data_IF_162083960230
#
_entry.id   IF_162083960230
#
_cell.length_a   1.000
_cell.length_b   1.000
_cell.length_c   1.000
_cell.angle_alpha   90.00
_cell.angle_beta   90.00
_cell.angle_gamma   90.00
#
_symmetry.space_group_name_H-M   'P 1'
#
loop_
_entity.id
_entity.type
_entity.pdbx_description
1 polymer ?
#
# COMPACT_ATOMS: atom_id res chain seq x y z
N UNK A 1 46.45 12.60 -13.10
CA UNK A 1 45.03 13.23 -13.24
C UNK A 1 44.11 12.71 -12.15
N UNK A 2 43.86 13.06 -10.76
CA UNK A 2 43.02 12.45 -10.28
C UNK A 2 41.04 12.87 -10.60
N UNK A 3 40.68 11.76 -11.20
CA UNK A 3 38.71 12.80 -10.65
C UNK A 3 39.00 12.67 -9.71
N UNK A 4 38.46 13.71 -9.68
CA UNK A 4 37.78 14.78 -8.15
C UNK A 4 35.83 13.54 -8.55
N UNK A 5 35.94 12.56 -7.37
CA UNK A 5 34.62 12.01 -6.93
C UNK A 5 34.21 13.11 -6.52
N UNK A 6 33.08 13.54 -7.45
CA UNK A 6 32.01 14.23 -6.84
C UNK A 6 31.11 14.26 -6.12
N UNK A 7 31.00 14.76 -4.53
CA UNK A 7 30.36 14.34 -3.59
C UNK A 7 28.37 13.77 -4.12
N UNK A 8 28.83 12.84 -3.63
CA UNK A 8 27.02 12.18 -3.77
C UNK A 8 25.97 12.45 -3.23
N UNK A 9 25.25 13.42 -4.04
CA UNK A 9 24.04 14.46 -3.48
C UNK A 9 23.30 13.42 -2.67
N UNK A 10 22.92 13.83 -1.34
CA UNK A 10 22.51 12.76 -0.09
C UNK A 10 21.26 13.00 0.01
N UNK A 11 20.54 13.77 -0.92
CA UNK A 11 19.22 13.89 -1.11
C UNK A 11 18.44 13.57 -2.01
N UNK A 12 18.56 12.47 -2.97
CA UNK A 12 17.85 12.01 -4.24
C UNK A 12 16.62 12.47 -3.96
N UNK A 13 15.98 12.20 -4.82
CA UNK A 13 14.14 12.90 -4.91
C UNK A 13 13.90 11.92 -4.87
N UNK A 14 12.91 11.68 -3.91
CA UNK A 14 11.57 10.35 -3.71
C UNK A 14 10.31 10.86 -3.41
N UNK A 15 9.86 9.92 -4.42
CA UNK A 15 8.31 10.09 -4.55
C UNK A 15 7.81 9.21 -3.72
N UNK A 16 6.30 9.23 -2.71
CA UNK A 16 5.53 8.71 -2.17
C UNK A 16 4.49 8.41 -2.81
N UNK A 17 4.60 6.66 -2.81
CA UNK A 17 3.25 6.08 -3.26
C UNK A 17 2.63 5.73 -2.16
N UNK A 18 1.25 5.73 -2.29
CA UNK A 18 0.13 5.87 -1.54
C UNK A 18 -0.73 4.46 -2.64
N UNK A 19 -1.12 3.03 -1.68
CA UNK A 19 -1.83 2.09 -2.98
C UNK A 19 -2.48 1.48 -2.11
N UNK A 20 -3.65 1.34 -2.83
CA UNK A 20 -4.88 0.86 -2.33
C UNK A 20 -5.74 -0.60 -3.37
N UNK A 21 -5.27 -1.54 -2.17
CA UNK A 21 -6.15 -2.73 -3.49
C UNK A 21 -6.87 -3.69 -2.93
N UNK A 22 -7.46 -4.62 -3.80
CA UNK A 22 -8.16 -6.08 -2.96
C UNK A 22 -7.70 -7.11 -3.89
N UNK A 23 -8.65 -8.21 -3.69
CA UNK A 23 -8.07 -9.26 -4.26
C UNK A 23 -8.03 -9.45 -5.96
N UNK A 24 -9.16 -8.49 -6.58
CA UNK A 24 -9.22 -8.58 -7.59
C UNK A 24 -7.71 -7.37 -8.16
N UNK A 25 -7.67 -6.56 -7.78
CA UNK A 25 -6.57 -5.38 -8.44
C UNK A 25 -6.52 -4.59 -7.40
N UNK A 26 -5.54 -2.99 -7.89
CA UNK A 26 -5.84 -1.82 -7.73
C UNK A 26 -6.71 -1.01 -7.52
N UNK A 27 -7.39 -0.62 -6.68
CA UNK A 27 -8.20 0.57 -6.56
C UNK A 27 -7.78 1.92 -6.93
N UNK A 28 -7.44 2.21 -6.42
CA UNK A 28 -6.64 3.88 -6.70
C UNK A 28 -5.07 3.45 -5.58
N UNK A 29 -4.82 4.96 -6.67
CA UNK A 29 -3.09 5.22 -6.17
C UNK A 29 -2.88 6.49 -6.49
N UNK A 30 -2.34 7.15 -5.50
CA UNK A 30 -1.43 8.41 -5.02
C UNK A 30 0.00 8.61 -4.94
N UNK A 31 0.69 9.37 -6.35
CA UNK A 31 1.94 9.95 -6.29
C UNK A 31 2.43 10.89 -5.67
N UNK A 32 2.45 10.75 -4.56
CA UNK A 32 2.76 12.42 -3.88
C UNK A 32 4.06 12.91 -4.05
N UNK A 33 4.53 14.32 -4.25
CA UNK A 33 5.50 15.13 -4.73
C UNK A 33 6.80 15.21 -3.61
N UNK A 34 7.79 14.76 -4.21
CA UNK A 34 9.03 14.84 -3.21
C UNK A 34 9.20 15.62 -2.32
N UNK A 35 9.41 15.35 -0.90
CA UNK A 35 9.25 15.83 0.42
C UNK A 35 8.04 16.00 1.26
N UNK A 36 7.04 15.83 0.12
CA UNK A 36 5.47 15.28 0.56
C UNK A 36 5.31 14.53 1.85
N UNK A 37 4.91 14.86 2.95
CA UNK A 37 4.59 13.44 3.77
C UNK A 37 2.84 13.64 3.88
N UNK A 38 2.63 11.99 3.65
CA UNK A 38 1.16 11.81 4.42
C UNK A 38 1.13 12.12 5.65
N UNK A 39 -0.16 13.72 5.68
CA UNK A 39 -0.58 14.19 6.28
C UNK A 39 -2.16 13.05 6.88
N UNK A 40 -2.31 13.55 8.15
CA UNK A 40 -4.06 12.77 8.53
C UNK A 40 -5.12 13.24 7.56
N UNK A 41 -5.04 15.41 7.45
CA UNK A 41 -5.51 15.37 6.14
C UNK A 41 -5.76 14.85 4.82
N UNK A 42 -4.49 14.74 3.91
CA UNK A 42 -4.39 13.84 2.95
C UNK A 42 -4.78 12.54 3.03
N UNK A 43 -4.17 11.82 3.91
CA UNK A 43 -4.98 10.47 4.51
C UNK A 43 -6.32 10.62 4.38
N UNK A 44 -7.12 11.05 5.25
CA UNK A 44 -8.49 10.98 4.85
C UNK A 44 -9.54 11.27 2.98
N UNK A 45 -8.55 12.84 2.89
CA UNK A 45 -9.01 12.76 1.46
C UNK A 45 -8.72 11.55 0.71
N UNK A 46 -7.03 10.91 0.90
CA UNK A 46 -7.28 9.50 0.12
C UNK A 46 -8.72 8.34 0.26
N UNK A 47 -8.88 8.09 1.44
CA UNK A 47 -9.48 7.15 1.79
C UNK A 47 -10.84 7.83 1.26
N UNK A 48 -11.61 9.19 1.16
CA UNK A 48 -13.00 9.68 0.23
C UNK A 48 -12.74 9.20 -0.91
N UNK A 49 -11.57 9.57 -1.61
CA UNK A 49 -11.29 9.03 -2.77
C UNK A 49 -11.41 7.42 -3.29
N UNK A 50 -11.26 6.78 -2.39
CA UNK A 50 -11.00 5.70 -2.38
C UNK A 50 -12.27 5.13 -2.31
N UNK A 51 -13.16 5.53 -1.95
CA UNK A 51 -14.61 4.75 -1.86
C UNK A 51 -15.24 5.67 -2.61
N UNK A 52 -15.44 6.37 -3.15
CA UNK A 52 -15.83 7.09 -4.89
C UNK A 52 -15.69 6.06 -5.59
N UNK A 53 -14.20 5.41 -5.69
CA UNK A 53 -13.80 4.65 -6.65
C UNK A 53 -14.55 3.33 -6.12
N UNK A 54 -14.50 2.61 -5.10
CA UNK A 54 -15.61 1.19 -4.66
C UNK A 54 -16.90 1.58 -4.78
N UNK A 55 -17.65 3.07 -5.10
CA UNK A 55 -19.02 2.50 -5.31
C UNK A 55 -18.95 2.45 -6.76
N UNK A 56 -18.05 3.45 -7.83
CA UNK A 56 -18.59 3.32 -8.88
C UNK A 56 -18.03 2.02 -9.30
N UNK A 57 -16.88 1.38 -8.91
CA UNK A 57 -16.69 -0.21 -9.31
C UNK A 57 -18.38 -1.18 -8.77
N UNK A 58 -19.42 -0.35 -8.13
CA UNK A 58 -20.65 -1.16 -8.09
C UNK A 58 -20.39 -1.64 -6.94
N UNK A 59 -21.57 -2.40 -6.68
CA UNK A 59 -21.77 -3.55 -5.14
C UNK A 59 -20.95 -4.69 -5.64
N UNK A 60 -20.27 -4.89 -5.16
CA UNK A 60 -19.40 -6.32 -4.95
C UNK A 60 -20.57 -7.89 -4.71
N UNK A 61 -21.00 -7.98 -5.93
CA UNK A 61 -22.24 -9.03 -6.33
C UNK A 61 -22.88 -8.46 -5.85
N UNK A 62 -24.33 -8.98 -6.56
CA UNK A 62 -25.84 -8.44 -5.91
C UNK A 62 -26.32 -8.73 -4.41
N UNK A 63 -25.40 -9.13 -3.32
CA UNK A 63 -25.84 -8.95 -2.19
C UNK A 63 -25.38 -7.64 -1.18
N UNK A 64 -26.50 -7.06 -0.40
CA UNK A 64 -26.28 -5.90 0.26
C UNK A 64 -24.96 -5.79 0.67
N UNK A 65 -25.26 -4.41 0.46
CA UNK A 65 -23.24 -4.12 1.18
C UNK A 65 -23.12 -4.79 2.10
N UNK A 66 -21.51 -5.07 1.38
CA UNK A 66 -20.39 -6.04 2.14
C UNK A 66 -19.93 -5.43 2.66
N UNK A 67 -19.40 -5.18 4.19
CA UNK A 67 -19.07 -4.67 5.34
C UNK A 67 -17.48 -4.80 4.52
N UNK A 68 -17.03 -3.04 4.33
CA UNK A 68 -15.02 -2.61 3.80
C UNK A 68 -14.49 -3.33 5.23
N UNK A 69 -13.47 -4.49 4.74
CA UNK A 69 -11.98 -4.09 6.22
C UNK A 69 -11.12 -4.00 5.92
N UNK A 70 -10.51 -2.45 6.29
CA UNK A 70 -9.47 -1.89 6.21
C UNK A 70 -8.07 -2.49 6.68
N UNK A 71 -6.90 -2.99 6.13
CA UNK A 71 -5.71 -3.26 6.45
C UNK A 71 -4.53 -2.47 6.47
N UNK A 72 -4.39 -1.13 7.65
CA UNK A 72 -3.18 -0.35 7.60
C UNK A 72 -2.54 -1.18 8.41
N UNK A 73 -0.88 -0.46 8.27
CA UNK A 73 -0.37 -0.02 9.48
C UNK A 73 -0.30 1.04 10.59
N UNK A 74 -0.01 1.07 11.57
CA UNK A 74 -0.27 1.96 13.00
C UNK A 74 0.49 3.25 12.87
N UNK A 75 0.69 3.49 11.37
CA UNK A 75 1.46 4.91 11.24
C UNK A 75 0.26 6.20 11.90
N UNK A 76 0.77 7.45 12.51
CA UNK A 76 0.34 8.62 13.08
C UNK A 76 -0.74 8.91 12.45
N UNK A 77 -1.08 9.00 11.10
CA UNK A 77 -1.85 9.71 10.45
C UNK A 77 -2.86 8.49 10.39
N UNK A 78 -2.80 7.20 10.32
CA UNK A 78 -3.76 6.75 9.88
C UNK A 78 -4.57 5.56 11.89
N UNK A 79 -3.90 6.06 12.91
CA UNK A 79 -4.66 5.66 14.10
C UNK A 79 -5.28 7.14 14.44
N UNK A 80 -5.75 8.24 13.58
CA UNK A 80 -6.00 9.52 14.24
C UNK A 80 -7.20 9.57 14.33
N UNK A 81 -8.18 10.35 15.09
CA UNK A 81 -9.45 9.94 15.46
C UNK A 81 -10.18 10.90 14.52
N UNK A 82 -9.57 11.45 13.65
CA UNK A 82 -10.49 12.12 12.55
C UNK A 82 -10.24 10.78 11.16
N UNK A 83 -9.43 10.11 11.04
CA UNK A 83 -9.31 8.90 9.88
C UNK A 83 -10.05 8.02 10.39
N UNK A 84 -10.15 7.66 12.04
CA UNK A 84 -11.40 6.33 12.67
C UNK A 84 -12.79 6.79 12.17
N UNK A 85 -12.75 7.80 12.31
CA UNK A 85 -14.55 8.68 12.03
C UNK A 85 -14.60 8.54 10.93
N UNK A 86 -13.78 9.08 9.59
CA UNK A 86 -14.01 8.96 8.27
C UNK A 86 -14.38 7.28 8.12
N UNK A 87 -13.19 6.22 9.04
CA UNK A 87 -13.72 4.91 8.40
C UNK A 87 -14.81 4.20 9.23
N UNK A 88 -15.38 4.30 9.96
CA UNK A 88 -16.86 4.39 10.58
C UNK A 88 -17.71 4.96 9.90
N UNK A 89 -18.05 6.16 9.48
CA UNK A 89 -18.85 6.98 8.43
C UNK A 89 -19.03 5.93 7.33
N UNK A 90 -17.78 5.51 6.96
CA UNK A 90 -17.87 4.79 5.64
C UNK A 90 -18.58 3.00 5.56
N UNK A 91 -18.91 3.10 6.77
CA UNK A 91 -19.39 1.69 7.37
C UNK A 91 -18.58 0.50 7.19
N UNK A 92 -17.27 1.01 7.29
CA UNK A 92 -15.97 -0.23 7.03
C UNK A 92 -15.79 -0.19 8.67
N UNK A 93 -14.45 -1.35 8.79
CA UNK A 93 -14.09 -1.52 9.80
C UNK A 93 -12.60 -2.05 9.65
N UNK A 94 -11.59 -1.08 10.86
CA UNK A 94 -10.48 -1.53 10.18
C UNK A 94 -9.84 -2.95 11.18
N UNK A 95 -9.15 -3.46 10.32
CA UNK A 95 -8.57 -5.03 10.76
C UNK A 95 -7.25 -4.66 11.53
N UNK A 96 -6.95 -5.48 12.98
CA UNK A 96 -5.89 -4.85 14.46
C UNK A 96 -4.69 -5.28 13.26
N UNK A 97 -3.88 -4.22 13.58
CA UNK A 97 -2.15 -4.26 12.88
C UNK A 97 -1.55 -4.47 14.43
N UNK A 98 -0.26 -5.54 14.18
CA UNK A 98 0.80 -5.27 15.30
C UNK A 98 1.76 -4.31 14.80
N UNK A 99 2.14 -3.66 16.05
CA UNK A 99 3.00 -2.99 15.77
C UNK A 99 4.70 -3.50 15.23
N UNK A 100 5.35 -2.87 14.02
CA UNK A 100 6.60 -3.56 13.42
C UNK A 100 5.94 -5.16 12.39
N UNK A 101 5.10 -4.96 12.21
CA UNK A 101 4.78 -6.22 11.22
C UNK A 101 4.64 -6.21 10.09
N UNK A 102 5.47 -5.87 9.02
CA UNK A 102 5.66 -6.19 7.81
C UNK A 102 5.20 -7.06 7.17
N UNK A 103 5.61 -8.20 7.88
CA UNK A 103 5.22 -9.59 7.27
C UNK A 103 3.93 -9.98 7.56
N UNK A 104 2.76 -9.03 8.44
CA UNK A 104 1.90 -9.43 8.37
C UNK A 104 0.73 -8.00 7.37
N UNK A 105 1.47 -7.28 6.60
CA UNK A 105 0.79 -6.40 5.41
C UNK A 105 1.15 -6.71 4.16
N UNK A 106 0.23 -7.38 3.70
CA UNK A 106 0.17 -7.92 2.10
C UNK A 106 0.72 -6.90 0.98
N UNK A 107 0.61 -5.42 1.28
CA UNK A 107 1.54 -4.41 0.71
C UNK A 107 2.90 -4.94 0.67
N UNK A 108 3.36 -4.82 2.12
CA UNK A 108 4.94 -5.04 2.16
C UNK A 108 5.61 -6.54 1.95
N UNK A 109 4.89 -7.70 1.97
CA UNK A 109 5.45 -8.73 1.82
C UNK A 109 5.47 -9.26 0.63
N UNK A 110 4.23 -8.57 -0.22
CA UNK A 110 3.51 -9.65 -1.96
C UNK A 110 3.83 -8.31 -2.87
N UNK A 111 3.41 -7.07 -2.93
CA UNK A 111 2.96 -5.72 -3.46
C UNK A 111 4.13 -5.52 -3.70
N UNK A 112 5.27 -4.61 -2.81
CA UNK A 112 6.25 -4.10 -2.84
C UNK A 112 7.13 -4.94 -2.36
N UNK A 113 7.16 -6.06 -2.24
CA UNK A 113 8.52 -6.94 -2.73
C UNK A 113 8.52 -6.97 -4.20
N UNK A 114 7.61 -7.54 -4.60
CA UNK A 114 7.45 -7.52 -5.94
C UNK A 114 7.50 -6.47 -6.89
N UNK A 115 7.48 -5.00 -6.87
CA UNK A 115 7.14 -3.73 -7.42
C UNK A 115 9.19 -3.83 -7.53
N UNK A 116 9.84 -3.84 -6.18
CA UNK A 116 11.17 -3.71 -5.71
C UNK A 116 12.01 -4.56 -6.90
N UNK A 117 10.99 -5.53 -6.66
CA UNK A 117 11.77 -6.91 -7.80
C UNK A 117 12.13 -6.35 -9.49
N UNK A 118 10.50 -5.75 -9.72
CA UNK A 118 10.35 -5.20 -11.22
C UNK A 118 10.98 -3.58 -11.41
N UNK A 119 11.28 -2.93 -10.29
CA UNK A 119 11.48 -1.50 -10.23
C UNK A 119 13.27 -1.36 -9.90
N UNK A 120 13.99 -1.92 -9.03
CA UNK A 120 14.92 -2.20 -8.72
C UNK A 120 16.05 -2.10 -10.04
N UNK A 121 17.06 -1.39 -9.55
CA UNK A 121 18.53 -0.99 -10.20
C UNK A 121 18.30 0.26 -11.19
N UNK A 122 17.11 0.92 -11.11
CA UNK A 122 16.84 1.81 -12.92
C UNK A 122 16.56 3.02 -11.79
N UNK A 123 17.39 3.87 -12.42
CA UNK A 123 17.43 5.43 -12.42
C UNK A 123 16.27 6.00 -12.95
N UNK A 124 15.32 6.66 -12.79
CA UNK A 124 14.18 7.39 -13.35
C UNK A 124 14.50 9.04 -13.34
N UNK A 125 14.08 9.58 -14.31
CA UNK A 125 14.37 11.09 -14.86
C UNK A 125 13.05 12.18 -14.57
N UNK A 126 12.25 11.60 -14.08
CA UNK A 126 11.22 12.30 -13.95
C UNK A 126 9.99 11.63 -13.61
N UNK A 127 8.91 12.23 -12.53
CA UNK A 127 7.87 11.60 -12.23
C UNK A 127 6.98 10.74 -12.77
N UNK A 128 6.91 11.81 -14.43
CA UNK A 128 6.19 10.52 -15.45
C UNK A 128 6.43 9.54 -15.82
N UNK A 129 7.87 9.20 -16.12
CA UNK A 129 8.29 8.02 -15.78
C UNK A 129 8.20 7.39 -14.90
N UNK A 130 8.51 8.13 -13.74
CA UNK A 130 8.24 6.82 -12.69
C UNK A 130 6.26 6.54 -12.98
N UNK A 131 5.33 7.00 -12.73
CA UNK A 131 4.14 6.53 -13.05
C UNK A 131 3.69 5.57 -14.17
N UNK A 132 4.43 5.81 -15.71
CA UNK A 132 4.21 4.99 -16.52
C UNK A 132 4.82 3.75 -16.11
N UNK A 133 6.02 3.18 -14.80
CA UNK A 133 6.74 2.43 -14.73
C UNK A 133 5.41 1.34 -13.52
N UNK A 134 4.77 2.40 -12.63
CA UNK A 134 3.55 2.16 -11.83
C UNK A 134 2.43 1.57 -12.80
N UNK A 135 2.02 1.94 -13.71
CA UNK A 135 0.91 1.55 -14.39
C UNK A 135 1.35 0.59 -14.85
N UNK A 136 2.20 0.25 -15.78
CA UNK A 136 3.07 -0.55 -16.84
C UNK A 136 2.88 -1.65 -15.49
N UNK A 137 3.51 -1.86 -14.41
CA UNK A 137 3.74 -2.72 -13.53
C UNK A 137 2.07 -3.45 -12.96
N UNK A 138 1.52 -1.98 -12.22
CA UNK A 138 0.04 -2.98 -11.85
C UNK A 138 -0.92 -3.74 -13.56
N UNK A 139 -0.79 -3.09 -14.65
CA UNK A 139 -1.15 -3.51 -15.33
C UNK A 139 -0.42 -4.91 -16.02
N UNK A 140 0.90 -5.52 -15.79
CA UNK A 140 1.37 -6.94 -15.50
C UNK A 140 0.97 -7.71 -14.97
N UNK A 141 0.13 -7.40 -13.87
CA UNK A 141 -0.38 -8.08 -12.49
C UNK A 141 -1.71 -8.83 -13.23
N UNK A 142 -1.97 -10.06 -13.19
CA UNK A 142 -3.17 -10.96 -13.06
C UNK A 142 -4.00 -10.56 -11.99
N UNK A 143 -5.09 -10.77 -11.77
CA UNK A 143 -6.36 -10.83 -10.76
C UNK A 143 -5.59 -11.85 -9.74
N UNK A 144 -5.04 -12.63 -10.01
CA UNK A 144 -4.61 -13.91 -9.49
C UNK A 144 -3.51 -13.46 -8.11
N UNK A 145 -2.21 -12.74 -8.85
CA UNK A 145 -1.33 -12.16 -8.17
C UNK A 145 -2.03 -11.06 -7.11
N UNK A 146 -2.98 -10.66 -7.07
CA UNK A 146 -3.74 -10.16 -5.64
C UNK A 146 -4.19 -11.30 -4.85
N UNK A 147 -5.10 -11.64 -5.58
CA UNK A 147 -6.04 -13.01 -5.07
C UNK A 147 -4.70 -13.56 -3.93
N UNK A 148 -4.05 -14.06 -4.76
CA UNK A 148 -2.60 -14.93 -3.52
C UNK A 148 -2.07 -13.82 -2.64
N UNK A 149 -1.67 -12.89 -2.64
CA UNK A 149 -0.98 -11.78 -2.61
C UNK A 149 -2.03 -11.57 -0.60
N UNK A 150 -4.03 -11.96 -0.51
CA UNK A 150 -4.38 -11.75 0.02
C UNK A 150 -4.74 -13.42 0.76
N UNK A 151 -4.58 -14.23 0.53
CA UNK A 151 -4.82 -15.29 0.57
C UNK A 151 -3.91 -15.96 1.41
N UNK A 152 -2.69 -15.62 1.54
CA UNK A 152 -1.50 -16.02 2.00
C UNK A 152 -1.93 -15.40 3.54
N UNK A 153 -2.60 -14.35 4.13
CA UNK A 153 -2.93 -14.18 4.97
C UNK A 153 -3.41 -14.82 6.73
N UNK A 154 -4.40 -16.05 6.18
CA UNK A 154 -4.21 -16.72 7.30
C UNK A 154 -3.28 -17.65 7.63
N UNK A 155 -2.25 -17.95 6.51
CA UNK A 155 -1.01 -18.95 6.96
C UNK A 155 -0.10 -17.95 7.43
N UNK A 156 0.03 -16.98 7.07
CA UNK A 156 0.96 -15.88 7.85
C UNK A 156 0.86 -15.46 9.64
N UNK A 157 -0.70 -15.83 9.79
CA UNK A 157 -0.89 -15.19 10.99
C UNK A 157 -0.83 -16.42 11.98
N UNK A 158 -0.77 -17.75 10.76
CA UNK A 158 -0.54 -19.12 12.21
C UNK A 158 0.47 -19.13 12.18
N UNK A 159 1.88 -18.94 11.52
CA UNK A 159 2.96 -18.58 11.63
C UNK A 159 3.35 -17.94 12.74
N UNK A 160 3.22 -16.98 12.84
CA UNK A 160 3.19 -15.76 13.24
C UNK A 160 2.86 -16.82 15.12
N UNK A 161 1.47 -16.76 15.08
CA UNK A 161 1.50 -17.69 16.69
C UNK A 161 2.06 -19.09 16.59
N UNK A 162 2.52 -19.89 15.67
CA UNK A 162 3.40 -20.97 16.14
C UNK A 162 4.85 -20.35 16.23
N UNK A 163 5.25 -19.29 15.99
CA UNK A 163 6.28 -18.87 16.59
C UNK A 163 6.39 -17.84 17.62
N UNK A 164 5.48 -17.66 18.59
CA UNK A 164 5.27 -16.39 19.56
C UNK A 164 5.25 -15.40 19.20
N UNK A 165 5.11 -15.18 18.29
CA UNK A 165 5.37 -13.31 18.41
C UNK A 165 6.40 -12.83 17.18
N UNK A 166 7.11 -14.02 17.67
CA UNK A 166 8.75 -13.83 16.51
C UNK A 166 8.39 -13.81 14.91
N UNK A 167 9.45 -12.78 14.41
CA UNK A 167 9.48 -12.52 12.77
C UNK A 167 10.33 -14.08 11.93
N UNK A 168 9.16 -14.67 10.87
CA UNK A 168 9.19 -15.76 10.19
C UNK A 168 9.77 -15.95 8.84
N UNK A 169 9.82 -14.92 8.16
CA UNK A 169 10.18 -14.22 7.08
C UNK A 169 11.62 -13.83 7.21
N UNK A 170 12.74 -14.39 6.70
CA UNK A 170 14.17 -13.79 6.17
C UNK A 170 14.26 -12.26 5.21
#
# INVERSE_FOLDING_TARGET
MGRRRTANNIHAKKDLLCIWWDMKGVLFYELLQSSETVSTEQYGRQLIDLLDVMEQKGPFTGQRSRKVILLHDNARPHVALSTQQIICNLGGDFLPHATYSPDLAPSDYHLFRSMQNCLGGQPFRDEAEVRKRIDNFIASKLMSFFYEGIRKLPERWQKVIESEGKYFDD
#
